data_IF_268610291762
#
_entry.id   IF_268610291762
#
_cell.length_a   1.000
_cell.length_b   1.000
_cell.length_c   1.000
_cell.angle_alpha   90.00
_cell.angle_beta   90.00
_cell.angle_gamma   90.00
#
_symmetry.space_group_name_H-M   'P 1'
#
loop_
_entity.id
_entity.type
_entity.pdbx_description
1 polymer ?
#
# COMPACT_ATOMS: atom_id res chain seq x y z
N UNK A 1 -64.99 -10.45 -29.85
CA UNK A 1 -64.04 -10.01 -28.60
C UNK A 1 -63.09 -10.83 -28.59
N UNK A 2 -61.83 -10.80 -28.87
CA UNK A 2 -60.46 -11.71 -28.86
C UNK A 2 -59.47 -10.97 -27.78
N UNK A 3 -59.16 -11.24 -26.52
CA UNK A 3 -57.98 -10.31 -25.86
C UNK A 3 -56.84 -11.05 -25.90
N UNK A 4 -55.48 -10.78 -26.64
CA UNK A 4 -54.44 -11.17 -26.58
C UNK A 4 -54.13 -10.91 -25.25
N UNK A 5 -53.51 -11.89 -24.84
CA UNK A 5 -52.73 -11.94 -23.34
C UNK A 5 -51.12 -11.94 -24.23
N UNK A 6 -50.45 -10.89 -24.14
CA UNK A 6 -48.58 -10.90 -24.35
C UNK A 6 -48.23 -10.99 -23.08
N UNK A 7 -47.82 -11.93 -22.93
CA UNK A 7 -46.73 -12.22 -21.58
C UNK A 7 -45.50 -11.63 -22.04
N UNK A 8 -44.97 -10.31 -21.45
CA UNK A 8 -43.37 -10.23 -21.76
C UNK A 8 -42.76 -10.26 -20.57
N UNK A 9 -41.90 -11.47 -21.13
CA UNK A 9 -41.29 -11.83 -19.47
C UNK A 9 -39.69 -10.73 -19.76
N UNK A 10 -39.32 -10.21 -18.80
CA UNK A 10 -38.38 -9.30 -18.88
C UNK A 10 -37.45 -9.90 -18.08
N UNK A 11 -36.15 -10.93 -18.78
CA UNK A 11 -35.18 -11.35 -18.39
C UNK A 11 -34.36 -10.02 -18.03
N UNK A 12 -33.88 -9.97 -16.51
CA UNK A 12 -32.95 -8.91 -16.49
C UNK A 12 -31.74 -9.58 -16.06
N UNK A 13 -31.05 -9.74 -17.28
CA UNK A 13 -29.53 -10.26 -17.02
C UNK A 13 -28.73 -9.43 -16.19
N UNK A 14 -28.79 -9.19 -14.85
CA UNK A 14 -27.62 -9.47 -14.49
C UNK A 14 -26.51 -9.37 -14.13
N UNK A 15 -26.25 -8.47 -15.65
CA UNK A 15 -24.20 -8.90 -15.90
C UNK A 15 -23.61 -7.94 -14.42
N UNK A 16 -23.46 -9.53 -13.64
CA UNK A 16 -22.05 -9.76 -12.46
C UNK A 16 -20.90 -9.09 -13.54
N UNK A 17 -20.45 -7.98 -13.28
CA UNK A 17 -19.20 -7.77 -13.30
C UNK A 17 -18.10 -8.00 -12.14
N UNK A 18 -17.17 -9.20 -12.71
CA UNK A 18 -16.95 -9.65 -11.49
C UNK A 18 -15.73 -8.69 -10.62
N UNK A 19 -16.05 -7.97 -10.05
CA UNK A 19 -15.39 -7.20 -8.60
C UNK A 19 -14.01 -8.67 -8.36
N UNK A 20 -13.12 -8.17 -8.78
CA UNK A 20 -11.98 -9.14 -8.11
C UNK A 20 -12.03 -9.14 -6.52
N UNK A 21 -13.21 -10.14 -5.82
CA UNK A 21 -13.72 -9.85 -4.58
C UNK A 21 -12.25 -10.42 -3.62
N UNK A 22 -12.20 -9.49 -2.71
CA UNK A 22 -11.18 -9.67 -1.75
C UNK A 22 -11.45 -10.78 -0.95
N UNK A 23 -10.03 -11.87 -0.47
CA UNK A 23 -10.40 -13.33 -0.24
C UNK A 23 -9.49 -13.56 1.39
N UNK A 24 -10.34 -13.77 2.33
CA UNK A 24 -9.72 -14.11 3.43
C UNK A 24 -8.49 -15.32 3.20
N UNK A 25 -7.18 -14.74 3.99
CA UNK A 25 -6.21 -15.68 3.59
C UNK A 25 -6.02 -16.97 4.76
N UNK A 26 -6.81 -17.09 6.09
CA UNK A 26 -7.06 -18.31 6.13
C UNK A 26 -7.14 -19.69 5.80
N UNK A 27 -7.67 -19.56 4.77
CA UNK A 27 -7.91 -20.65 3.75
C UNK A 27 -7.08 -20.79 2.58
N UNK A 28 -5.78 -19.85 2.84
CA UNK A 28 -4.57 -20.07 1.40
C UNK A 28 -3.86 -21.40 1.96
N UNK A 29 -3.28 -21.72 1.17
CA UNK A 29 -2.45 -23.08 1.04
C UNK A 29 -1.13 -22.48 0.89
N UNK A 30 -0.56 -23.40 2.13
CA UNK A 30 1.09 -23.12 2.36
C UNK A 30 1.58 -23.96 1.43
N UNK A 31 2.70 -23.17 0.34
CA UNK A 31 3.34 -24.20 -0.44
C UNK A 31 4.96 -23.33 -0.60
N UNK A 32 5.99 -24.29 -0.90
CA UNK A 32 6.76 -24.30 -0.82
C UNK A 32 7.74 -22.68 -1.69
N UNK A 33 8.40 -21.96 -0.60
CA UNK A 33 8.46 -20.84 -1.14
C UNK A 33 9.47 -20.20 -2.27
N UNK A 34 8.90 -19.36 -3.08
CA UNK A 34 9.74 -19.42 -4.99
C UNK A 34 11.15 -19.10 -4.19
N UNK A 35 11.39 -20.88 -5.46
CA UNK A 35 12.97 -20.78 -5.50
C UNK A 35 13.66 -19.51 -6.89
N UNK A 36 14.67 -19.32 -7.02
CA UNK A 36 15.06 -18.40 -7.93
C UNK A 36 14.63 -19.12 -9.63
N UNK A 37 14.56 -20.05 -9.38
CA UNK A 37 14.64 -21.06 -11.06
C UNK A 37 12.76 -20.85 -11.07
N UNK A 38 11.86 -21.00 -10.05
CA UNK A 38 10.15 -20.77 -10.25
C UNK A 38 10.26 -19.25 -10.18
N UNK A 39 12.04 -18.14 -10.05
CA UNK A 39 10.49 -16.57 -9.93
C UNK A 39 10.49 -16.25 -11.18
N UNK A 40 10.88 -16.75 -12.37
CA UNK A 40 10.45 -16.44 -13.91
C UNK A 40 8.99 -17.01 -13.68
N UNK A 41 8.49 -18.34 -14.01
CA UNK A 41 7.29 -18.56 -13.59
C UNK A 41 6.31 -17.74 -12.84
N UNK A 42 7.13 -16.73 -11.80
CA UNK A 42 6.17 -15.65 -10.90
C UNK A 42 6.12 -14.82 -11.91
N UNK A 43 6.94 -14.26 -12.92
CA UNK A 43 7.39 -12.92 -13.63
C UNK A 43 5.85 -12.91 -14.81
N UNK A 44 5.65 -14.35 -15.15
CA UNK A 44 4.40 -14.50 -15.82
C UNK A 44 2.99 -14.74 -15.17
N UNK A 45 2.95 -14.09 -13.37
CA UNK A 45 1.83 -14.70 -12.92
C UNK A 45 1.62 -13.03 -12.98
N UNK A 46 0.30 -12.87 -13.21
CA UNK A 46 -0.21 -11.32 -13.62
C UNK A 46 -0.73 -10.85 -12.34
N UNK A 47 -0.71 -11.61 -10.54
CA UNK A 47 -1.49 -11.16 -9.79
C UNK A 47 -0.39 -10.91 -8.58
N UNK A 48 -0.74 -9.25 -8.48
CA UNK A 48 0.12 -9.03 -7.54
C UNK A 48 -0.82 -8.87 -6.16
N UNK A 49 -0.78 -9.22 -5.47
CA UNK A 49 -1.53 -9.67 -3.97
C UNK A 49 -1.17 -8.08 -3.18
N UNK A 50 -2.31 -7.80 -2.55
CA UNK A 50 -2.26 -6.73 -1.83
C UNK A 50 -3.10 -7.11 -0.52
N UNK A 51 -2.55 -7.06 0.80
CA UNK A 51 -3.27 -6.94 1.95
C UNK A 51 -3.94 -6.07 2.97
N UNK A 52 -5.26 -6.30 3.71
CA UNK A 52 -5.14 -5.63 4.39
C UNK A 52 -6.05 -6.18 5.39
N UNK A 53 -6.48 -5.13 6.10
CA UNK A 53 -7.15 -5.88 7.91
C UNK A 53 -8.69 -5.57 8.24
N UNK A 54 -9.41 -6.49 7.82
CA UNK A 54 -11.28 -5.80 7.93
C UNK A 54 -11.16 -7.57 9.13
N UNK A 55 -11.95 -6.14 10.11
CA UNK A 55 -12.70 -7.01 11.08
C UNK A 55 -11.73 -8.09 11.92
N UNK A 56 -11.06 -7.65 11.88
CA UNK A 56 -9.55 -9.00 12.74
C UNK A 56 -8.83 -9.34 11.75
N UNK A 57 -9.53 -9.47 10.93
CA UNK A 57 -9.34 -10.78 9.29
C UNK A 57 -8.14 -10.49 8.90
N UNK A 58 -6.91 -11.26 8.02
CA UNK A 58 -6.37 -10.31 7.35
C UNK A 58 -7.10 -11.09 5.99
N UNK A 59 -7.32 -9.93 5.05
CA UNK A 59 -7.78 -10.35 3.35
C UNK A 59 -6.76 -9.76 2.20
N UNK A 60 -6.86 -10.39 1.49
CA UNK A 60 -5.76 -10.51 -0.07
C UNK A 60 -6.60 -9.95 -0.96
N UNK A 61 -6.27 -9.15 -1.89
CA UNK A 61 -6.94 -8.64 -3.34
C UNK A 61 -5.82 -8.45 -4.14
N UNK A 62 -6.08 -8.40 -4.91
CA UNK A 62 -5.35 -8.28 -6.69
C UNK A 62 -5.77 -6.72 -6.67
N UNK A 63 -6.94 -6.09 -6.30
CA UNK A 63 -7.23 -4.60 -6.48
C UNK A 63 -6.41 -3.67 -5.16
N UNK A 64 -5.28 -3.21 -6.31
CA UNK A 64 -4.37 -2.62 -5.35
C UNK A 64 -5.16 -0.96 -5.33
N UNK A 65 -6.22 -0.47 -5.69
CA UNK A 65 -6.69 0.94 -5.74
C UNK A 65 -7.81 0.71 -4.45
N UNK A 66 -7.95 -0.51 -3.66
CA UNK A 66 -8.87 -0.66 -2.52
C UNK A 66 -7.89 0.56 -1.42
N UNK A 67 -6.61 0.23 -1.25
CA UNK A 67 -5.71 0.68 -0.63
C UNK A 67 -5.68 2.51 -0.48
N UNK A 68 -6.58 3.16 -1.36
CA UNK A 68 -6.03 4.45 -1.89
C UNK A 68 -6.42 5.42 -0.65
N UNK A 69 -7.46 4.98 0.18
CA UNK A 69 -7.80 5.61 1.21
C UNK A 69 -9.11 6.53 0.71
N UNK A 70 -10.37 6.49 1.46
CA UNK A 70 -11.63 7.49 1.11
C UNK A 70 -11.68 8.56 0.74
N UNK A 71 -12.06 9.53 0.64
CA UNK A 71 -12.48 11.20 0.51
C UNK A 71 -13.77 11.33 0.73
N UNK A 72 -14.32 12.10 1.54
CA UNK A 72 -15.74 12.56 1.07
C UNK A 72 -16.23 13.42 0.52
N UNK A 73 -14.96 13.88 -0.40
CA UNK A 73 -15.07 14.73 -1.72
C UNK A 73 -13.98 14.28 -3.00
N UNK A 74 -14.69 14.86 -3.93
CA UNK A 74 -14.11 14.79 -5.42
C UNK A 74 -12.64 15.71 -5.53
N UNK A 75 -11.34 15.39 -5.90
CA UNK A 75 -10.62 15.84 -5.99
C UNK A 75 -11.12 16.35 -7.61
N UNK A 76 -11.05 17.73 -7.81
CA UNK A 76 -11.15 17.75 -9.49
C UNK A 76 -9.38 19.57 -9.81
N UNK A 77 -8.67 18.53 -10.34
CA UNK A 77 -7.38 19.32 -10.56
C UNK A 77 -7.48 20.77 -11.19
N UNK A 78 -6.56 21.38 -11.02
CA UNK A 78 -6.64 22.96 -11.74
C UNK A 78 -6.12 23.04 -12.95
N UNK A 79 -5.69 23.75 -13.61
CA UNK A 79 -4.93 23.69 -15.31
C UNK A 79 -4.10 23.54 -14.62
N UNK A 80 -3.29 23.93 -13.66
CA UNK A 80 -1.96 24.01 -12.95
C UNK A 80 -1.63 22.82 -12.65
N UNK A 81 -2.33 22.15 -12.03
CA UNK A 81 -2.37 20.72 -11.56
C UNK A 81 -2.94 19.57 -11.93
N UNK A 82 -3.27 19.77 -12.97
CA UNK A 82 -3.06 18.38 -13.87
C UNK A 82 -2.16 17.05 -13.98
N UNK A 83 -0.73 17.73 -14.05
CA UNK A 83 0.40 17.00 -13.68
C UNK A 83 0.86 16.36 -12.52
N UNK A 84 0.03 16.65 -11.58
CA UNK A 84 0.05 16.80 -9.82
C UNK A 84 -0.60 16.02 -9.50
N UNK A 85 -1.93 15.77 -9.65
CA UNK A 85 -2.98 15.24 -9.03
C UNK A 85 -3.66 14.12 -9.55
N UNK A 86 -2.36 12.53 -10.19
CA UNK A 86 -2.94 11.95 -10.20
C UNK A 86 -2.06 10.56 -9.98
N UNK A 87 -2.28 9.60 -10.20
CA UNK A 87 -1.38 8.30 -9.58
C UNK A 87 -2.23 7.30 -8.87
N UNK A 88 -1.41 6.74 -8.06
CA UNK A 88 -1.20 5.73 -6.86
C UNK A 88 -1.67 6.98 -5.72
N UNK A 89 -2.56 6.77 -4.88
CA UNK A 89 -3.30 7.55 -3.50
C UNK A 89 -2.87 7.23 -2.21
N UNK A 90 -2.13 7.39 -1.61
CA UNK A 90 -2.31 7.27 -0.03
C UNK A 90 -2.66 8.05 0.44
N UNK A 91 -4.10 8.22 1.39
CA UNK A 91 -4.80 9.06 1.97
C UNK A 91 -4.89 9.13 3.69
N UNK A 92 -4.59 10.29 4.23
CA UNK A 92 -5.07 9.90 5.64
C UNK A 92 -5.94 11.36 6.64
N UNK A 93 -6.44 11.11 7.37
CA UNK A 93 -7.11 12.18 7.99
C UNK A 93 -6.15 13.05 9.10
N UNK A 94 -6.24 14.23 8.93
CA UNK A 94 -6.00 14.74 9.84
C UNK A 94 -6.53 16.17 10.74
N UNK A 95 -6.04 16.26 12.09
CA UNK A 95 -7.03 17.59 12.48
C UNK A 95 -7.67 18.52 11.73
N UNK A 96 -7.24 19.29 10.65
CA UNK A 96 -7.91 19.76 10.08
C UNK A 96 -8.13 19.59 8.35
N UNK A 97 -8.22 18.30 8.04
CA UNK A 97 -8.42 17.97 6.68
C UNK A 97 -7.85 16.73 6.25
N UNK A 98 -7.14 16.47 4.89
CA UNK A 98 -6.59 15.24 4.63
C UNK A 98 -5.29 15.55 4.08
N UNK A 99 -3.94 14.73 4.10
CA UNK A 99 -2.83 14.51 3.41
C UNK A 99 -3.50 13.76 2.47
N UNK A 100 -2.78 13.94 1.50
CA UNK A 100 -2.92 12.66 -0.09
C UNK A 100 -1.26 13.00 -0.83
N UNK A 101 -1.25 11.95 -0.73
CA UNK A 101 -0.03 11.60 -1.61
C UNK A 101 -0.11 10.86 -2.91
N UNK A 102 0.34 11.22 -3.73
CA UNK A 102 0.40 10.97 -5.39
C UNK A 102 1.31 10.00 -6.10
N UNK A 103 1.72 9.26 -5.98
CA UNK A 103 2.62 8.39 -6.27
C UNK A 103 1.98 8.11 -7.78
N UNK A 104 3.22 8.66 -8.64
CA UNK A 104 3.42 8.73 -10.12
C UNK A 104 4.78 7.89 -10.34
N UNK A 105 5.15 6.59 -9.64
CA UNK A 105 6.57 6.02 -10.77
C UNK A 105 7.77 6.82 -10.71
N UNK A 106 8.18 6.80 -12.27
CA UNK A 106 9.15 7.46 -13.06
C UNK A 106 8.85 8.84 -12.84
N UNK A 107 7.36 9.50 -13.15
CA UNK A 107 7.03 10.63 -13.05
C UNK A 107 6.74 11.51 -11.85
N UNK A 108 7.45 10.97 -10.28
CA UNK A 108 7.27 11.50 -9.52
C UNK A 108 6.40 11.78 -8.64
N UNK A 109 6.11 11.72 -7.61
CA UNK A 109 5.45 12.15 -6.85
C UNK A 109 4.68 13.71 -6.34
N UNK A 110 3.95 14.01 -5.64
CA UNK A 110 3.75 15.03 -4.89
C UNK A 110 2.99 14.42 -3.73
N UNK A 111 2.68 15.37 -2.60
CA UNK A 111 2.37 15.40 -1.45
C UNK A 111 0.88 16.76 -1.32
N UNK A 112 0.19 16.52 -0.73
CA UNK A 112 -0.81 17.84 -0.83
C UNK A 112 -1.70 17.20 0.42
N UNK A 113 -1.98 18.84 1.20
CA UNK A 113 -2.90 18.64 1.80
C UNK A 113 -4.28 19.67 1.17
N UNK A 114 -5.41 19.10 1.68
CA UNK A 114 -6.55 19.28 1.16
C UNK A 114 -7.66 19.81 2.66
N UNK A 115 -8.29 20.81 2.50
CA UNK A 115 -9.14 21.16 4.10
C UNK A 115 -10.35 19.71 3.90
N UNK A 116 -11.04 19.72 5.36
CA UNK A 116 -11.96 18.66 5.38
C UNK A 116 -13.09 18.95 4.43
N UNK A 117 -13.57 19.81 3.50
CA UNK A 117 -14.04 19.88 2.47
C UNK A 117 -13.86 19.99 0.87
N UNK A 118 -12.79 19.85 0.62
CA UNK A 118 -11.59 19.68 -0.39
C UNK A 118 -11.51 21.15 -0.99
N UNK A 119 -12.08 22.02 -0.58
CA UNK A 119 -12.30 23.19 -0.90
C UNK A 119 -10.81 24.31 -1.15
N UNK A 120 -10.17 24.17 0.07
CA UNK A 120 -8.75 24.55 0.08
C UNK A 120 -7.65 24.07 0.00
N UNK A 121 -6.30 23.73 -0.59
CA UNK A 121 -5.48 23.00 -0.52
C UNK A 121 -4.67 23.69 -1.03
N UNK A 122 -3.36 23.02 -1.08
CA UNK A 122 -1.99 23.44 -1.38
C UNK A 122 -0.76 22.31 -1.28
N UNK A 123 0.04 22.51 -2.00
CA UNK A 123 1.00 21.55 -2.58
C UNK A 123 2.25 21.62 -0.83
N UNK A 124 2.66 20.50 -0.67
CA UNK A 124 3.58 20.12 0.38
C UNK A 124 4.88 19.82 0.01
N UNK A 125 4.80 18.81 -0.91
CA UNK A 125 6.05 18.58 -1.46
C UNK A 125 5.76 17.66 -2.75
N UNK A 126 6.84 17.13 -3.40
CA UNK A 126 7.02 16.99 -4.16
C UNK A 126 7.35 15.16 -4.19
N UNK A 127 7.27 14.79 -2.63
CA UNK A 127 7.37 13.53 -2.51
C UNK A 127 6.86 12.47 -3.14
N UNK A 128 7.32 11.22 -3.25
CA UNK A 128 6.74 9.96 -3.40
C UNK A 128 5.91 9.31 -3.06
N UNK A 129 4.97 9.64 -2.11
CA UNK A 129 4.34 8.83 -0.57
C UNK A 129 3.80 7.58 -1.22
N UNK A 130 4.49 6.04 -0.93
CA UNK A 130 3.94 5.22 -0.77
C UNK A 130 2.47 4.97 0.04
N UNK A 131 2.73 4.97 1.10
CA UNK A 131 1.60 5.00 2.24
C UNK A 131 2.10 6.10 3.81
N UNK A 132 1.16 6.08 3.70
CA UNK A 132 0.94 7.03 5.59
C UNK A 132 0.82 5.94 6.78
N UNK A 133 1.62 6.18 7.82
CA UNK A 133 1.20 5.67 8.96
C UNK A 133 1.23 6.79 10.24
N UNK A 134 0.47 6.36 10.67
CA UNK A 134 0.47 6.92 12.79
C UNK A 134 1.17 6.19 14.07
N UNK A 135 2.25 6.77 14.12
CA UNK A 135 3.15 6.44 15.34
C UNK A 135 2.58 7.63 16.65
N UNK A 136 2.18 7.23 17.74
CA UNK A 136 2.04 8.18 18.66
C UNK A 136 1.40 9.41 18.13
N UNK A 137 0.43 9.99 17.62
CA UNK A 137 -0.45 11.03 17.03
C UNK A 137 0.63 11.39 16.13
N UNK A 138 1.57 11.28 15.52
CA UNK A 138 2.16 11.67 14.62
C UNK A 138 2.05 11.17 13.15
N UNK A 139 1.84 12.17 11.76
CA UNK A 139 2.24 11.00 11.08
C UNK A 139 3.26 11.44 10.68
N UNK A 140 3.81 9.61 9.84
CA UNK A 140 4.62 9.84 8.85
C UNK A 140 4.18 9.13 7.41
N UNK A 141 5.04 9.17 6.73
CA UNK A 141 5.03 7.92 5.26
C UNK A 141 6.30 7.62 4.99
N UNK A 142 5.98 6.54 4.51
CA UNK A 142 7.27 6.09 3.59
C UNK A 142 7.10 6.63 2.20
N UNK A 143 8.52 6.94 1.59
CA UNK A 143 8.41 7.46 -0.11
C UNK A 143 9.74 7.04 -0.54
N UNK A 144 9.71 7.14 -1.99
CA UNK A 144 10.75 6.51 -2.99
C UNK A 144 10.30 6.01 -3.74
N UNK A 145 11.55 5.77 -4.82
CA UNK A 145 11.30 4.72 -6.17
C UNK A 145 12.13 3.71 -6.44
N UNK A 146 11.75 2.67 -6.68
CA UNK A 146 12.29 1.65 -7.62
C UNK A 146 12.23 1.40 -8.95
N UNK A 147 12.91 1.79 -9.31
CA UNK A 147 13.44 1.81 -10.97
C UNK A 147 14.56 1.61 -12.00
N UNK A 148 14.47 0.68 -12.73
CA UNK A 148 16.19 0.09 -13.10
C UNK A 148 17.03 -0.34 -12.22
N UNK A 149 17.92 0.73 -12.05
CA UNK A 149 19.18 0.65 -10.98
C UNK A 149 19.13 1.37 -10.75
N UNK A 150 17.77 2.29 -10.05
CA UNK A 150 17.84 3.14 -8.93
C UNK A 150 16.93 2.30 -8.06
N UNK A 151 17.02 2.38 -6.50
CA UNK A 151 16.56 2.31 -6.01
C UNK A 151 16.65 2.82 -4.62
N UNK A 152 15.57 3.84 -4.11
CA UNK A 152 16.16 4.81 -3.03
C UNK A 152 14.59 4.86 -2.00
N UNK A 153 14.68 5.16 -1.12
CA UNK A 153 13.38 5.81 -0.27
C UNK A 153 13.89 6.28 1.37
N UNK A 154 12.73 6.81 1.58
CA UNK A 154 12.67 7.70 3.35
C UNK A 154 11.69 7.70 3.48
N UNK A 155 11.97 7.30 5.07
CA UNK A 155 10.57 7.60 5.92
C UNK A 155 10.43 9.06 6.57
N UNK A 156 9.77 9.50 6.36
CA UNK A 156 9.31 11.38 6.59
C UNK A 156 8.36 10.98 7.53
N UNK A 157 8.72 12.35 8.53
CA UNK A 157 7.44 12.83 9.41
C UNK A 157 6.72 13.98 8.92
N UNK A 158 5.71 14.43 8.53
CA UNK A 158 4.56 15.09 8.30
C UNK A 158 4.04 16.01 9.47
N UNK A 159 4.46 17.34 9.40
CA UNK A 159 4.15 17.68 10.53
C UNK A 159 3.58 19.33 10.24
N UNK A 160 3.42 20.48 11.51
CA UNK A 160 3.18 21.78 10.90
C UNK A 160 4.37 22.44 11.52
N UNK A 161 4.56 23.00 10.19
CA UNK A 161 5.65 24.16 11.11
C UNK A 161 5.07 25.40 10.73
N UNK A 162 5.02 26.35 11.73
CA UNK A 162 4.65 27.64 11.20
C UNK A 162 2.90 27.92 10.63
N UNK A 163 2.33 27.21 11.51
CA UNK A 163 0.81 27.12 10.95
C UNK A 163 0.34 26.23 9.29
N UNK A 164 1.37 25.36 8.70
CA UNK A 164 1.79 24.75 7.91
C UNK A 164 1.84 23.20 7.64
N UNK A 165 1.26 22.15 7.16
CA UNK A 165 1.94 21.02 6.68
C UNK A 165 3.38 20.94 5.85
N UNK A 166 4.42 20.38 6.54
CA UNK A 166 5.39 20.23 6.07
C UNK A 166 5.95 19.02 6.14
N UNK A 167 7.20 17.86 5.17
CA UNK A 167 7.45 16.90 5.34
C UNK A 167 9.21 17.25 5.80
N UNK A 168 9.36 16.56 6.99
CA UNK A 168 10.94 16.05 7.27
C UNK A 168 11.26 15.02 7.31
N UNK A 169 12.52 15.06 6.72
CA UNK A 169 13.40 13.80 6.30
C UNK A 169 13.28 13.38 8.42
N UNK A 170 12.89 12.12 8.44
CA UNK A 170 13.27 11.25 9.91
C UNK A 170 14.01 9.97 9.55
N UNK A 171 14.28 9.34 8.58
CA UNK A 171 15.38 8.38 8.17
C UNK A 171 15.33 8.08 6.36
N UNK A 172 16.84 7.71 6.39
CA UNK A 172 17.22 7.65 4.98
C UNK A 172 16.89 5.93 4.82
N UNK A 173 16.19 5.55 3.51
CA UNK A 173 16.28 4.07 3.73
C UNK A 173 17.35 3.33 2.55
N UNK A 174 17.46 2.47 2.66
CA UNK A 174 18.63 1.89 1.79
C UNK A 174 18.09 1.37 1.08
N UNK A 175 16.95 1.03 0.35
CA UNK A 175 15.92 1.14 -0.77
C UNK A 175 14.76 1.53 -0.81
N UNK A 176 13.89 1.64 -1.86
CA UNK A 176 12.93 2.06 -1.87
C UNK A 176 11.51 0.89 -1.51
N UNK A 177 10.52 1.76 -0.19
CA UNK A 177 9.64 1.09 0.78
C UNK A 177 8.53 0.68 -0.05
N UNK A 178 8.14 -0.44 0.08
CA UNK A 178 6.33 -1.24 -0.64
C UNK A 178 5.37 -0.66 0.02
N UNK A 179 5.83 -0.65 1.29
CA UNK A 179 4.66 -1.12 2.57
C UNK A 179 5.51 -0.76 4.25
N UNK A 180 4.06 -0.42 4.73
CA UNK A 180 4.92 0.04 6.13
C UNK A 180 3.80 -0.20 7.22
N UNK A 181 4.53 -1.04 8.45
CA UNK A 181 3.28 -1.34 9.52
C UNK A 181 4.50 -0.80 11.39
N UNK A 182 3.41 -1.10 12.22
CA UNK A 182 4.23 -0.88 13.66
C UNK A 182 3.95 -2.26 14.46
N UNK A 183 5.32 -2.49 14.93
CA UNK A 183 5.34 -3.52 15.47
C UNK A 183 4.71 -3.27 17.14
N UNK A 184 4.62 -4.15 18.10
CA UNK A 184 4.27 -4.29 19.12
C UNK A 184 4.75 -2.89 19.91
N UNK A 185 5.91 -2.93 19.99
CA UNK A 185 6.88 -1.74 21.21
C UNK A 185 6.86 -0.46 20.02
N UNK A 186 5.74 -0.09 19.04
CA UNK A 186 6.28 0.72 18.21
C UNK A 186 6.84 1.49 17.17
N UNK A 187 8.02 0.11 16.71
CA UNK A 187 8.57 0.53 15.70
C UNK A 187 8.38 0.52 14.61
N UNK A 188 8.73 1.12 13.89
CA UNK A 188 8.20 0.38 12.15
C UNK A 188 8.83 -0.55 11.85
N UNK A 189 7.84 -1.61 10.55
CA UNK A 189 8.51 -2.16 9.89
C UNK A 189 8.28 -2.04 9.06
N UNK A 190 9.14 -2.04 7.97
CA UNK A 190 9.29 -1.55 6.15
C UNK A 190 9.72 -2.78 5.75
N UNK A 191 8.69 -3.05 4.42
CA UNK A 191 9.38 -3.53 3.52
C UNK A 191 9.78 -2.89 2.51
N UNK A 192 11.11 -3.30 2.12
CA UNK A 192 11.41 -2.46 0.53
C UNK A 192 11.51 -3.24 -0.30
N UNK A 193 11.69 -3.25 -1.32
CA UNK A 193 12.36 -4.18 -2.67
C UNK A 193 13.40 -5.04 -2.36
N UNK A 194 14.04 -5.40 -1.54
CA UNK A 194 14.91 -6.22 -1.31
C UNK A 194 15.34 -6.85 0.55
N UNK A 195 14.74 -5.37 1.64
CA UNK A 195 15.26 -6.40 2.95
C UNK A 195 13.94 -5.78 3.36
N UNK A 196 14.07 -6.70 4.83
CA UNK A 196 12.80 -6.40 5.54
C UNK A 196 13.52 -5.48 6.92
N UNK A 197 12.91 -4.11 7.22
CA UNK A 197 13.88 -3.35 7.81
C UNK A 197 12.94 -2.84 9.43
N UNK A 198 13.55 -2.82 10.74
CA UNK A 198 12.93 -2.03 11.86
C UNK A 198 13.74 -0.52 11.92
N UNK A 199 12.89 0.37 11.97
CA UNK A 199 13.23 1.24 12.68
C UNK A 199 12.37 2.14 13.87
N UNK A 200 13.73 2.24 14.62
CA UNK A 200 12.92 2.65 16.08
C UNK A 200 12.75 4.23 15.95
N UNK A 201 12.18 4.24 17.12
CA UNK A 201 11.94 5.79 17.89
C UNK A 201 12.78 6.88 17.48
N UNK A 202 14.20 6.43 17.84
CA UNK A 202 14.99 7.41 17.29
C UNK A 202 15.60 7.68 15.54
N UNK A 203 14.71 6.74 14.87
CA UNK A 203 15.23 6.12 13.05
C UNK A 203 16.36 5.42 12.90
N UNK A 204 16.66 4.70 14.13
CA UNK A 204 17.76 4.30 13.73
C UNK A 204 17.43 2.71 13.16
N UNK A 205 17.82 2.64 11.86
CA UNK A 205 17.70 1.56 11.12
C UNK A 205 18.24 -0.07 11.61
N UNK A 206 17.84 -1.16 11.78
CA UNK A 206 18.37 -1.97 12.39
C UNK A 206 17.71 -3.59 10.75
N UNK A 207 18.28 -4.38 9.78
CA UNK A 207 18.09 -4.86 9.11
C UNK A 207 17.45 -6.52 9.95
N UNK A 208 15.91 -6.52 9.82
CA UNK A 208 15.59 -8.38 10.01
C UNK A 208 16.10 -8.94 9.08
N UNK A 209 15.73 -8.84 7.66
CA UNK A 209 16.34 -9.67 6.88
C UNK A 209 16.73 -9.10 5.36
N UNK A 210 17.90 -9.21 5.19
CA UNK A 210 18.42 -8.74 3.55
C UNK A 210 18.40 -9.15 2.78
N UNK A 211 18.34 -9.18 1.36
CA UNK A 211 18.21 -10.01 0.16
C UNK A 211 17.57 -10.87 0.38
N UNK A 212 16.17 -10.57 0.61
CA UNK A 212 15.07 -11.37 0.63
C UNK A 212 14.59 -12.31 -0.89
N UNK A 213 14.49 -13.61 -1.04
CA UNK A 213 13.93 -13.93 -2.18
C UNK A 213 12.55 -13.32 -2.72
N UNK A 214 11.80 -12.14 -2.20
CA UNK A 214 11.13 -11.34 -3.23
C UNK A 214 11.86 -10.39 -3.90
N UNK A 215 12.81 -10.28 -3.85
CA UNK A 215 13.84 -10.06 -5.03
C UNK A 215 13.19 -9.98 -6.36
N UNK A 216 11.85 -8.99 -7.09
CA UNK A 216 11.81 -9.39 -8.46
C UNK A 216 9.82 -10.13 -8.14
N UNK A 217 9.59 -9.94 -6.49
CA UNK A 217 7.77 -10.22 -5.84
C UNK A 217 7.39 -9.44 -6.23
N UNK A 218 7.95 -8.12 -6.06
CA UNK A 218 6.92 -6.85 -6.03
C UNK A 218 6.22 -6.45 -5.19
N UNK A 219 6.56 -6.38 -3.56
CA UNK A 219 5.80 -6.02 -2.56
C UNK A 219 4.91 -4.94 -2.65
N UNK A 220 3.70 -5.44 -1.80
CA UNK A 220 2.64 -4.34 -1.98
C UNK A 220 2.03 -3.94 -1.56
N UNK A 221 2.65 -4.57 0.56
CA UNK A 221 1.54 -3.75 1.38
C UNK A 221 2.46 -4.71 2.09
N UNK A 222 2.52 -4.54 3.35
CA UNK A 222 3.00 -5.35 4.77
C UNK A 222 1.73 -4.91 5.86
N UNK A 223 1.23 -6.13 6.63
CA UNK A 223 0.73 -5.85 7.93
C UNK A 223 1.12 -6.82 9.37
N UNK A 224 1.49 -6.50 10.25
CA UNK A 224 2.02 -6.84 11.45
C UNK A 224 0.78 -7.64 11.96
N UNK A 225 0.97 -9.06 12.75
CA UNK A 225 -0.21 -9.50 13.13
C UNK A 225 0.35 -10.83 13.96
N UNK A 226 0.12 -10.71 15.66
CA UNK A 226 0.57 -12.01 16.31
C UNK A 226 1.96 -12.45 16.42
N UNK A 227 2.75 -10.91 16.10
CA UNK A 227 4.22 -10.99 15.69
C UNK A 227 4.85 -11.65 14.10
N UNK A 228 3.99 -11.79 13.50
CA UNK A 228 4.09 -12.38 12.15
C UNK A 228 4.37 -10.83 11.55
N UNK A 229 4.83 -10.82 10.33
CA UNK A 229 4.93 -10.14 9.39
C UNK A 229 4.22 -10.52 8.33
N UNK A 230 3.14 -9.96 7.41
CA UNK A 230 2.13 -10.29 6.26
C UNK A 230 2.95 -9.94 5.46
N UNK A 231 2.89 -10.16 4.31
CA UNK A 231 3.61 -9.06 3.03
C UNK A 231 2.96 -9.82 1.53
N UNK A 232 2.15 -8.44 1.59
CA UNK A 232 1.56 -9.13 -0.03
C UNK A 232 2.37 -9.26 -1.48
N UNK A 233 2.30 -9.51 -2.36
CA UNK A 233 3.43 -9.66 -3.27
C UNK A 233 2.93 -10.44 -4.42
N UNK A 234 3.54 -10.48 -5.57
CA UNK A 234 3.44 -11.08 -6.51
C UNK A 234 3.27 -12.68 -6.33
N UNK A 235 2.19 -13.05 -6.72
CA UNK A 235 1.55 -14.72 -7.16
C UNK A 235 1.65 -15.54 -5.58
N UNK A 236 1.65 -14.44 -4.39
CA UNK A 236 1.49 -14.88 -3.44
C UNK A 236 1.40 -14.20 -2.07
N UNK A 237 1.33 -14.40 -1.20
CA UNK A 237 1.60 -13.54 -0.06
C UNK A 237 2.84 -14.42 1.44
N UNK A 238 3.96 -13.55 1.82
CA UNK A 238 4.92 -13.90 2.37
C UNK A 238 4.18 -14.15 4.15
N UNK A 239 4.15 -15.01 4.64
CA UNK A 239 3.82 -15.05 6.18
C UNK A 239 5.59 -15.09 6.78
N UNK A 240 6.16 -14.06 7.67
CA UNK A 240 7.21 -14.42 8.45
C UNK A 240 7.16 -13.74 9.55
N UNK A 241 7.86 -14.80 10.38
CA UNK A 241 7.36 -14.50 11.73
C UNK A 241 9.14 -13.56 12.20
N UNK A 242 8.56 -12.66 13.04
CA UNK A 242 9.72 -12.05 13.48
C UNK A 242 10.84 -12.44 14.38
N UNK A 243 10.37 -12.96 15.06
CA UNK A 243 11.38 -13.98 16.15
C UNK A 243 12.19 -15.05 16.10
N UNK A 244 11.25 -16.22 15.17
CA UNK A 244 12.09 -17.11 14.77
C UNK A 244 12.57 -17.25 12.98
N UNK A 245 12.31 -15.81 12.65
CA UNK A 245 12.43 -15.73 11.11
C UNK A 245 12.04 -16.80 10.18
N UNK A 246 11.57 -17.81 10.63
CA UNK A 246 10.06 -18.81 9.59
C UNK A 246 9.57 -18.32 8.39
N UNK A 247 9.60 -18.21 7.74
CA UNK A 247 9.19 -18.25 6.36
C UNK A 247 8.12 -19.70 5.76
N UNK A 248 6.42 -18.32 5.26
CA UNK A 248 5.81 -19.29 4.62
C UNK A 248 4.95 -18.68 3.98
N UNK A 249 5.00 -19.74 2.50
CA UNK A 249 4.62 -18.74 1.04
C UNK A 249 2.80 -19.33 1.11
N UNK A 250 1.93 -18.17 1.00
CA UNK A 250 0.17 -18.66 1.24
C UNK A 250 0.13 -17.97 -0.44
N UNK A 251 -0.89 -19.41 -0.75
CA UNK A 251 -1.15 -18.78 -2.51
C UNK A 251 -2.73 -19.20 -2.28
N UNK A 252 -3.58 -18.36 -3.06
CA UNK A 252 -4.98 -18.94 -3.74
C UNK A 252 -4.73 -20.22 -4.04
N UNK A 253 -6.26 -21.18 -3.64
CA UNK A 253 -6.69 -22.53 -4.34
C UNK A 253 -6.63 -22.62 -5.25
#
# INVERSE_FOLDING_TARGET
>A
MRLLHLLILLSVSSLAFSQKKALPIANWKVVPLPAPDTLEKYGWNPTDWTIFLEDSEIFATPDRKMLNGKLPFNIIPRKSEKNKLYGRRSVIEVDDGYLVGFYRGEWGGNLFWFSKNGKRRYEISDHEIVQFIIRENRVYAIEGLSHLNISKGSLIEIKKIDNKWSAVNYAALPAAPDGIDLDRENNFIIITSSDLLLVDATGKINTIESDGFWRGLYPTSILLKNNCAYIGMRGGILKFDLSSHDKQWLTPD
#
